data_IF_616361530130
#
_entry.id   IF_616361530130
#
_cell.length_a   1.000
_cell.length_b   1.000
_cell.length_c   1.000
_cell.angle_alpha   90.00
_cell.angle_beta   90.00
_cell.angle_gamma   90.00
#
_symmetry.space_group_name_H-M   'P 1'
#
loop_
_entity.id
_entity.type
_entity.pdbx_description
1 polymer ?
#
# COMPACT_ATOMS: atom_id res chain seq x y z
N UNK A 1 6.28 8.83 4.90
CA UNK A 1 5.18 7.47 4.26
C UNK A 1 4.60 6.97 4.75
N UNK A 2 3.50 6.23 4.34
CA UNK A 2 2.74 5.33 5.43
C UNK A 2 2.60 4.26 4.81
N UNK A 3 2.30 3.08 5.36
CA UNK A 3 2.11 1.82 4.72
C UNK A 3 0.40 1.13 5.59
N UNK A 4 -0.56 0.97 4.51
CA UNK A 4 -1.63 0.24 4.98
C UNK A 4 -1.82 -1.24 4.95
N UNK A 5 -1.82 -2.07 5.57
CA UNK A 5 -1.27 -3.35 5.57
C UNK A 5 -2.59 -3.81 5.87
N UNK A 6 -2.94 -5.33 5.06
CA UNK A 6 -3.96 -6.38 5.22
C UNK A 6 -4.96 -6.27 4.37
N UNK A 7 -4.75 -4.99 3.28
CA UNK A 7 -6.06 -4.59 2.88
C UNK A 7 -6.78 -5.48 1.99
N UNK A 8 -6.51 -6.91 1.42
CA UNK A 8 -7.43 -7.86 1.53
C UNK A 8 -8.80 -7.89 2.13
N UNK A 9 -8.53 -8.14 3.50
CA UNK A 9 -9.96 -8.14 4.31
C UNK A 9 -10.30 -6.73 4.20
N UNK A 10 -10.03 -5.75 3.49
CA UNK A 10 -10.86 -4.41 3.72
C UNK A 10 -12.11 -4.69 2.91
N UNK A 11 -12.19 -4.96 2.22
CA UNK A 11 -13.58 -5.60 0.48
C UNK A 11 -13.40 -6.84 -0.10
N UNK A 12 -14.19 -7.60 -0.15
CA UNK A 12 -14.14 -8.61 -0.95
C UNK A 12 -13.72 -8.70 -2.38
N UNK A 13 -13.68 -7.28 -3.02
CA UNK A 13 -13.07 -7.14 -4.47
C UNK A 13 -11.92 -7.27 -4.28
N UNK A 14 -11.21 -7.14 -3.68
CA UNK A 14 -9.41 -6.78 -3.39
C UNK A 14 -9.19 -8.32 -2.79
N UNK A 15 -9.91 -8.98 -2.29
CA UNK A 15 -9.73 -10.47 -1.60
C UNK A 15 -9.92 -11.35 -2.98
N UNK A 16 -10.91 -11.10 -4.03
CA UNK A 16 -11.19 -11.91 -4.74
C UNK A 16 -9.86 -11.71 -6.18
N UNK A 17 -9.14 -10.15 -6.28
CA UNK A 17 -8.38 -9.95 -7.17
C UNK A 17 -7.46 -8.71 -6.43
N UNK A 18 -6.58 -8.71 -6.14
CA UNK A 18 -5.31 -7.81 -5.38
C UNK A 18 -5.56 -6.50 -6.37
N UNK A 19 -5.79 -7.06 -7.80
CA UNK A 19 -5.30 -5.99 -9.03
C UNK A 19 -6.38 -4.53 -8.95
N UNK A 20 -7.67 -4.97 -8.22
CA UNK A 20 -8.52 -4.28 -7.99
C UNK A 20 -7.83 -3.19 -6.51
N UNK A 21 -6.82 -3.36 -5.52
CA UNK A 21 -6.17 -2.31 -5.05
C UNK A 21 -6.68 -0.96 -5.27
N UNK A 22 -5.72 -0.70 -6.37
CA UNK A 22 -6.27 1.01 -6.80
C UNK A 22 -7.24 1.27 -7.65
N UNK A 23 -8.47 0.40 -7.51
CA UNK A 23 -9.84 0.47 -8.38
C UNK A 23 -10.94 1.06 -7.19
N UNK A 24 -10.76 0.05 -6.21
CA UNK A 24 -11.72 0.19 -5.32
C UNK A 24 -11.92 1.17 -4.80
N UNK A 25 -13.34 1.47 -4.73
CA UNK A 25 -13.51 3.09 -4.53
C UNK A 25 -13.41 3.10 -2.52
N UNK A 26 -14.18 1.89 -2.34
CA UNK A 26 -14.00 1.76 -0.74
C UNK A 26 -12.63 2.02 -0.25
N UNK A 27 -11.54 0.95 -0.82
CA UNK A 27 -10.00 1.38 -0.32
C UNK A 27 -9.70 2.72 -0.84
N UNK A 28 -10.11 3.43 -1.97
CA UNK A 28 -9.87 4.76 -1.54
C UNK A 28 -10.04 5.72 -0.67
N UNK A 29 -11.26 5.24 -0.82
CA UNK A 29 -12.19 6.13 0.52
C UNK A 29 -11.39 6.05 1.99
N UNK A 30 -10.96 4.96 2.27
CA UNK A 30 -10.48 5.07 3.43
C UNK A 30 -9.27 5.37 3.16
N UNK A 31 -8.46 5.36 2.17
CA UNK A 31 -7.15 6.20 2.00
C UNK A 31 -7.15 7.43 2.32
N UNK A 32 -8.26 8.31 1.50
CA UNK A 32 -8.56 9.46 1.63
C UNK A 32 -8.67 10.05 3.29
N UNK A 33 -9.47 9.44 3.34
CA UNK A 33 -9.83 9.86 4.82
C UNK A 33 -8.46 9.66 6.01
N UNK A 34 -7.70 8.83 5.76
CA UNK A 34 -6.43 8.60 6.40
C UNK A 34 -5.99 9.34 6.03
N UNK A 35 -5.48 10.01 4.50
CA UNK A 35 -4.76 11.33 4.37
C UNK A 35 -4.87 12.11 4.92
N UNK A 36 -6.26 12.67 4.92
CA UNK A 36 -6.74 13.27 5.37
C UNK A 36 -6.65 14.01 6.93
N UNK A 37 -6.61 12.47 7.61
CA UNK A 37 -6.80 12.57 9.32
C UNK A 37 -5.36 12.48 9.65
N UNK A 38 -3.89 12.49 8.99
CA UNK A 38 -2.74 12.63 9.61
C UNK A 38 -1.65 13.36 8.67
N UNK A 39 -2.37 13.83 7.69
CA UNK A 39 -1.55 15.11 6.75
C UNK A 39 -0.74 14.62 5.77
N UNK A 40 -0.68 13.23 5.72
CA UNK A 40 0.36 12.07 4.65
C UNK A 40 -0.44 12.44 3.46
N UNK A 41 0.26 13.05 2.12
CA UNK A 41 -0.21 13.09 0.59
C UNK A 41 -0.39 11.53 0.41
N UNK A 42 -1.43 11.43 -0.68
CA UNK A 42 -2.09 9.82 -1.24
C UNK A 42 -0.98 9.50 -1.96
N UNK A 43 -0.16 9.94 -2.79
CA UNK A 43 0.57 9.09 -3.50
C UNK A 43 1.90 8.58 -2.52
N UNK A 44 1.75 9.03 -0.82
CA UNK A 44 2.83 8.21 -0.14
C UNK A 44 2.74 7.18 1.16
N UNK A 45 0.89 6.98 0.33
CA UNK A 45 0.73 5.85 1.22
C UNK A 45 0.60 4.73 0.18
N UNK A 46 1.12 3.61 1.15
CA UNK A 46 1.19 2.19 -0.22
C UNK A 46 0.27 0.77 1.00
N UNK A 47 -0.24 0.73 -0.29
CA UNK A 47 -1.55 -0.28 -0.12
C UNK A 47 -0.75 -1.72 0.04
N UNK A 48 -0.85 -2.55 0.99
CA UNK A 48 -0.04 -3.55 0.93
C UNK A 48 -1.14 -5.16 1.46
N UNK A 49 -0.88 -5.93 1.08
CA UNK A 49 -1.38 -7.05 1.54
C UNK A 49 0.27 -7.64 2.14
N UNK A 50 -0.53 -8.25 3.57
CA UNK A 50 0.46 -9.28 4.14
C UNK A 50 0.76 -10.66 3.89
N UNK A 51 2.26 -11.33 4.23
CA UNK A 51 1.52 -13.00 3.60
C UNK A 51 1.27 -13.35 5.41
N UNK A 52 0.39 -14.27 5.28
CA UNK A 52 -0.13 -14.39 6.42
C UNK A 52 -0.41 -16.18 7.00
N UNK A 53 -1.15 -16.61 5.87
CA UNK A 53 -1.54 -18.17 5.66
C UNK A 53 -1.07 -18.75 4.58
N UNK A 54 -0.43 -18.16 3.21
CA UNK A 54 -0.41 -18.76 2.18
C UNK A 54 1.27 -19.22 2.57
N UNK A 55 1.30 -20.44 1.31
CA UNK A 55 2.65 -21.23 1.39
C UNK A 55 3.81 -21.06 0.55
N UNK A 56 2.97 -20.69 -0.39
CA UNK A 56 3.75 -19.97 -2.13
C UNK A 56 3.92 -18.66 -1.89
N UNK A 57 4.84 -17.83 -2.77
CA UNK A 57 5.16 -16.30 -3.70
C UNK A 57 3.57 -16.37 -4.46
N UNK A 58 3.13 -14.77 -4.49
CA UNK A 58 2.59 -14.41 -5.29
C UNK A 58 2.74 -13.17 -5.52
N UNK A 59 2.77 -13.15 -6.59
CA UNK A 59 3.76 -11.83 -7.67
C UNK A 59 3.06 -10.48 -7.39
N UNK A 60 1.29 -10.65 -7.03
CA UNK A 60 0.74 -9.61 -7.54
C UNK A 60 0.91 -8.82 -5.65
N UNK A 61 1.04 -9.71 -4.97
CA UNK A 61 1.17 -9.42 -3.44
C UNK A 61 2.88 -8.49 -3.17
N UNK A 62 3.95 -9.45 -3.86
CA UNK A 62 5.11 -9.40 -3.84
C UNK A 62 5.53 -7.35 -4.61
N UNK A 63 4.53 -7.69 -5.76
CA UNK A 63 4.48 -5.80 -6.75
C UNK A 63 4.12 -5.48 -5.30
N UNK A 64 3.07 -5.20 -4.91
CA UNK A 64 2.55 -4.30 -3.70
C UNK A 64 3.96 -4.07 -2.74
N UNK A 65 4.68 -4.88 -1.86
CA UNK A 65 5.77 -4.91 -1.07
C UNK A 65 6.45 -4.32 -1.98
N UNK A 66 7.48 -4.50 -3.27
CA UNK A 66 8.25 -3.93 -3.83
C UNK A 66 8.38 -3.00 -3.81
N UNK A 67 6.81 -2.10 -4.22
CA UNK A 67 6.64 -1.25 -4.44
C UNK A 67 6.53 -0.22 -3.18
N UNK A 68 6.42 -0.51 -2.21
CA UNK A 68 6.44 0.44 -0.55
C UNK A 68 7.84 0.33 -0.30
N UNK A 69 8.86 -0.81 -0.40
CA UNK A 69 10.00 -0.45 -0.27
C UNK A 69 10.94 0.41 -1.48
N UNK A 70 10.33 0.46 -2.45
CA UNK A 70 11.17 1.33 -3.21
C UNK A 70 10.82 2.97 -3.08
N UNK A 71 9.99 3.46 -2.60
CA UNK A 71 8.88 4.21 -2.00
C UNK A 71 9.64 4.51 -0.95
N UNK A 72 10.19 3.44 0.27
CA UNK A 72 11.13 4.15 1.74
C UNK A 72 12.29 4.36 1.16
N UNK A 73 13.07 3.78 0.09
CA UNK A 73 14.68 4.07 -0.53
C UNK A 73 14.56 5.58 -0.68
N UNK A 74 13.64 5.59 -1.79
CA UNK A 74 13.38 7.13 -2.51
C UNK A 74 12.96 8.41 -1.15
N UNK A 75 12.53 8.11 -0.53
CA UNK A 75 12.32 8.91 0.81
C UNK A 75 13.42 8.78 1.91
N UNK A 76 14.22 8.04 1.53
CA UNK A 76 15.71 7.63 2.70
C UNK A 76 16.48 8.69 1.47
N UNK A 77 16.82 8.44 0.18
CA UNK A 77 17.46 9.38 -0.78
C UNK A 77 17.22 11.16 -0.33
N UNK A 78 16.32 11.41 -0.82
CA UNK A 78 15.37 12.61 -0.77
C UNK A 78 15.80 12.87 0.91
N UNK A 79 15.89 12.65 1.74
CA UNK A 79 16.29 13.24 3.28
C UNK A 79 17.86 12.73 3.31
N UNK A 80 19.03 12.13 2.10
CA UNK A 80 20.02 12.59 2.57
C UNK A 80 20.76 13.47 1.71
N UNK A 81 20.18 13.84 0.65
CA UNK A 81 20.36 15.00 -0.48
C UNK A 81 19.62 16.36 0.05
N UNK A 82 18.88 15.92 1.11
CA UNK A 82 18.32 17.39 1.89
C UNK A 82 18.88 18.02 2.74
N UNK A 83 20.25 17.21 3.39
CA UNK A 83 21.53 17.36 3.97
C UNK A 83 22.49 18.40 3.80
#
# INVERSE_FOLDING_TARGET
MAIVTNIDTACGEIEKDLKNVYKSKHLRKKMKDFSSAVGIPMNCICPVKNYSDEIEIDDDVDSLILSALRLMIHFGDDFIEDM
#
